data_IF_147954228658
#
_entry.id   IF_147954228658
#
_cell.length_a   1.000
_cell.length_b   1.000
_cell.length_c   1.000
_cell.angle_alpha   90.00
_cell.angle_beta   90.00
_cell.angle_gamma   90.00
#
_symmetry.space_group_name_H-M   'P 1'
#
loop_
_entity.id
_entity.type
_entity.pdbx_description
1 polymer ?
#
# COMPACT_ATOMS: atom_id res chain seq x y z
N UNK A 1 26.46 -3.60 -47.11
CA UNK A 1 24.85 -4.18 -46.69
C UNK A 1 24.85 -4.48 -45.22
N UNK A 2 24.54 -2.99 -44.91
CA UNK A 2 24.29 -3.04 -43.42
C UNK A 2 22.67 -2.68 -43.55
N UNK A 3 22.16 -3.14 -42.24
CA UNK A 3 20.52 -2.89 -41.61
C UNK A 3 19.85 -3.89 -42.06
N UNK A 4 19.48 -5.02 -41.69
CA UNK A 4 18.25 -5.57 -42.31
C UNK A 4 17.55 -6.75 -41.02
N UNK A 5 18.58 -7.00 -39.60
CA UNK A 5 18.33 -7.73 -38.80
C UNK A 5 17.63 -7.15 -37.22
N UNK A 6 17.69 -6.01 -36.99
CA UNK A 6 17.21 -5.63 -35.93
C UNK A 6 15.38 -4.99 -36.06
N UNK A 7 14.92 -5.47 -36.84
CA UNK A 7 13.66 -5.03 -37.41
C UNK A 7 12.43 -5.91 -36.64
N UNK A 8 12.53 -7.23 -36.04
CA UNK A 8 11.33 -7.85 -35.76
C UNK A 8 11.33 -8.98 -34.69
N UNK A 9 11.66 -7.61 -33.74
CA UNK A 9 11.76 -8.70 -32.17
C UNK A 9 10.25 -7.86 -31.44
N UNK A 10 9.67 -6.93 -32.44
CA UNK A 10 8.45 -6.31 -31.50
C UNK A 10 7.35 -6.87 -31.11
N UNK A 11 6.55 -7.87 -31.79
CA UNK A 11 5.79 -8.06 -31.98
C UNK A 11 5.12 -9.73 -31.59
N UNK A 12 5.99 -10.08 -30.46
CA UNK A 12 5.32 -11.42 -29.95
C UNK A 12 5.25 -11.53 -28.86
N UNK A 13 5.26 -10.22 -27.79
CA UNK A 13 4.94 -9.85 -26.53
C UNK A 13 3.20 -10.48 -25.92
N UNK A 14 3.35 -11.46 -24.94
CA UNK A 14 2.17 -11.90 -24.48
C UNK A 14 1.65 -10.67 -23.82
N UNK A 15 0.03 -10.40 -23.76
CA UNK A 15 -0.73 -9.25 -23.36
C UNK A 15 -0.24 -9.08 -21.87
N UNK A 16 0.37 -7.97 -21.63
CA UNK A 16 0.82 -7.55 -19.99
C UNK A 16 -0.29 -7.80 -19.12
N UNK A 17 -0.08 -8.70 -17.96
CA UNK A 17 -1.03 -8.86 -16.77
C UNK A 17 -1.75 -7.91 -16.29
N UNK A 18 -2.94 -7.92 -16.01
CA UNK A 18 -3.61 -6.86 -15.08
C UNK A 18 -3.64 -6.64 -13.90
N UNK A 19 -3.24 -5.13 -13.64
CA UNK A 19 -2.69 -4.78 -12.32
C UNK A 19 -3.91 -4.69 -11.37
N UNK A 20 -3.55 -5.80 -10.29
CA UNK A 20 -4.51 -6.25 -9.21
C UNK A 20 -4.30 -5.79 -8.06
N UNK A 21 -5.09 -6.18 -7.17
CA UNK A 21 -5.36 -5.36 -5.60
C UNK A 21 -4.16 -5.90 -4.62
N UNK A 22 -3.67 -7.08 -4.93
CA UNK A 22 -2.79 -7.61 -4.25
C UNK A 22 -1.21 -6.59 -5.12
N UNK A 23 -1.35 -6.39 -6.26
CA UNK A 23 -0.07 -5.18 -6.89
C UNK A 23 0.03 -4.47 -6.63
N UNK A 24 -1.21 -3.61 -6.00
CA UNK A 24 -1.46 -2.19 -5.44
C UNK A 24 -1.22 -2.32 -4.26
N UNK A 25 -1.21 -3.22 -2.70
CA UNK A 25 -0.82 -2.84 -1.67
C UNK A 25 0.64 -3.60 -1.70
N UNK A 26 1.02 -4.26 -2.61
CA UNK A 26 3.12 -4.50 -2.39
C UNK A 26 3.73 -3.37 -3.13
N UNK A 27 2.64 -2.36 -4.18
CA UNK A 27 3.23 -1.07 -4.51
C UNK A 27 3.43 -0.06 -3.53
N UNK A 28 2.14 -0.09 -2.83
CA UNK A 28 1.92 1.16 -1.76
C UNK A 28 2.69 0.39 -0.48
N UNK A 29 3.13 -0.60 -0.07
CA UNK A 29 3.87 -1.29 0.41
C UNK A 29 5.43 -1.03 0.30
N UNK A 30 5.77 -0.90 -0.89
CA UNK A 30 7.25 -1.09 -0.84
C UNK A 30 8.35 0.07 -0.35
N UNK A 31 7.54 1.38 -0.21
CA UNK A 31 8.46 2.62 0.24
C UNK A 31 8.97 2.55 1.70
N UNK A 32 10.52 2.13 1.65
CA UNK A 32 11.11 2.50 2.60
C UNK A 32 11.33 3.12 3.49
N UNK A 33 12.09 3.38 4.85
CA UNK A 33 11.79 4.57 5.72
C UNK A 33 10.28 5.32 5.87
N UNK A 34 9.14 4.93 5.52
CA UNK A 34 8.12 5.42 5.93
C UNK A 34 7.07 4.86 7.01
N UNK A 35 6.26 5.43 7.74
CA UNK A 35 4.92 4.98 8.67
C UNK A 35 4.62 3.71 7.95
N UNK A 36 4.58 3.12 6.89
CA UNK A 36 3.93 2.01 6.06
C UNK A 36 4.80 0.86 6.24
N UNK A 37 5.83 1.14 6.63
CA UNK A 37 6.59 -0.37 6.61
C UNK A 37 6.08 -0.96 7.93
N UNK A 38 5.67 0.25 8.86
CA UNK A 38 4.94 -0.39 10.40
C UNK A 38 3.83 -1.21 10.05
N UNK A 39 2.90 -1.59 9.02
CA UNK A 39 2.05 -2.05 8.21
C UNK A 39 2.28 -3.81 7.99
N UNK A 40 1.40 -4.55 7.86
CA UNK A 40 1.07 -5.92 6.54
C UNK A 40 1.52 -5.32 5.74
N UNK A 41 2.58 -6.26 5.15
CA UNK A 41 2.77 -5.81 3.92
C UNK A 41 1.93 -6.76 2.44
N UNK A 42 1.28 -6.95 3.10
CA UNK A 42 0.18 -7.91 2.46
C UNK A 42 -1.53 -7.57 3.07
N UNK A 43 -2.18 -7.83 2.72
CA UNK A 43 -3.91 -7.41 3.03
C UNK A 43 -4.28 -8.18 4.35
N UNK A 44 -4.29 -7.68 5.66
CA UNK A 44 -5.08 -8.17 7.22
C UNK A 44 -4.21 -7.33 7.68
N UNK A 45 -4.08 -8.36 9.45
CA UNK A 45 -3.88 -7.03 10.30
C UNK A 45 -2.91 -7.85 10.81
N UNK A 46 -1.97 -6.66 11.38
CA UNK A 46 -0.89 -7.98 12.82
C UNK A 46 -1.11 -7.05 14.00
N UNK A 47 -0.69 -7.36 14.76
CA UNK A 47 -0.32 -6.48 16.81
C UNK A 47 1.15 -6.58 16.89
N UNK A 48 1.42 -5.34 17.33
CA UNK A 48 2.84 -4.73 17.98
C UNK A 48 2.10 -4.14 19.46
N UNK A 49 3.82 -4.55 19.97
CA UNK A 49 3.56 -3.10 21.68
C UNK A 49 4.94 -2.33 21.51
N UNK A 50 4.16 -1.23 21.69
CA UNK A 50 5.60 -0.61 21.74
C UNK A 50 5.43 0.49 22.57
N UNK A 51 6.48 0.74 23.71
CA UNK A 51 6.57 2.14 24.86
C UNK A 51 4.70 1.52 25.51
N UNK A 52 4.65 0.02 25.68
CA UNK A 52 3.57 0.07 26.33
C UNK A 52 2.29 -0.05 26.21
N UNK A 53 1.96 0.98 24.55
CA UNK A 53 0.84 0.86 23.91
C UNK A 53 0.71 -0.91 23.20
N UNK A 54 -0.52 -1.25 23.06
CA UNK A 54 -0.75 -2.28 22.34
C UNK A 54 -1.78 -1.75 21.10
N UNK A 55 -0.90 -2.26 20.12
CA UNK A 55 -1.22 -1.42 18.56
C UNK A 55 -1.80 -2.65 17.50
N UNK A 56 -2.68 -2.00 16.96
CA UNK A 56 -3.47 -3.11 15.79
C UNK A 56 -3.11 -2.14 14.29
N UNK A 57 -2.18 -2.64 13.21
CA UNK A 57 -2.27 -2.18 12.17
C UNK A 57 -2.58 -2.93 11.09
N UNK A 58 -3.48 -2.38 10.45
CA UNK A 58 -4.26 -3.37 8.91
C UNK A 58 -3.73 -2.56 7.88
N UNK A 59 -3.81 -3.29 6.89
CA UNK A 59 -3.78 -2.61 5.47
C UNK A 59 -4.79 -3.64 4.88
N UNK A 60 -5.92 -2.43 3.69
CA UNK A 60 -6.72 -3.29 3.07
C UNK A 60 -6.66 -2.54 1.96
N UNK A 61 -7.45 -3.31 0.87
CA UNK A 61 -7.56 -2.90 -0.38
C UNK A 61 -9.13 -2.75 -0.87
N UNK A 62 -9.59 -2.21 -1.64
CA UNK A 62 -10.40 -2.17 -2.25
C UNK A 62 -10.59 -1.51 -3.62
N UNK A 63 -11.34 -2.16 -4.87
CA UNK A 63 -11.41 -1.60 -6.11
C UNK A 63 -12.40 -0.57 -6.19
N UNK A 64 -11.74 0.81 -7.20
CA UNK A 64 -12.54 1.75 -7.30
C UNK A 64 -12.95 2.04 -8.12
N UNK A 65 -12.21 1.52 -9.52
CA UNK A 65 -12.36 1.42 -10.77
C UNK A 65 -11.37 0.20 -11.39
N UNK A 66 -11.88 0.12 -12.76
CA UNK A 66 -10.90 -0.75 -13.23
C UNK A 66 -9.37 -0.44 -13.30
N UNK A 67 -8.58 -1.37 -12.58
CA UNK A 67 -7.33 -1.63 -12.32
C UNK A 67 -6.82 -0.14 -11.17
N UNK A 68 -7.63 0.29 -10.32
CA UNK A 68 -7.58 1.72 -9.47
C UNK A 68 -8.09 1.60 -8.29
N UNK A 69 -7.26 1.01 -7.57
CA UNK A 69 -7.62 0.57 -5.99
C UNK A 69 -7.68 1.38 -4.84
N UNK A 70 -8.15 1.48 -3.58
CA UNK A 70 -7.84 2.62 -2.77
C UNK A 70 -7.24 1.34 -1.99
N UNK A 71 -5.90 1.47 -1.23
CA UNK A 71 -4.89 1.05 0.02
C UNK A 71 -5.28 1.90 0.71
N UNK A 72 -5.69 0.86 2.23
CA UNK A 72 -6.13 1.57 3.15
C UNK A 72 -4.85 1.03 4.60
N UNK A 73 -4.82 2.19 5.26
CA UNK A 73 -3.89 1.49 6.47
C UNK A 73 -4.65 2.16 7.65
N UNK A 74 -4.95 1.60 8.79
CA UNK A 74 -5.38 1.88 9.95
C UNK A 74 -4.95 1.18 11.38
N UNK A 75 -4.22 2.30 12.03
CA UNK A 75 -3.56 1.91 13.03
C UNK A 75 -4.35 2.16 14.49
N UNK A 76 -4.60 1.19 14.84
CA UNK A 76 -5.45 1.31 16.70
C UNK A 76 -4.46 1.45 17.57
N UNK A 77 -4.37 1.87 18.34
CA UNK A 77 -3.27 2.23 19.60
C UNK A 77 -4.13 2.39 20.80
N UNK A 78 -4.14 1.52 21.63
CA UNK A 78 -4.31 1.93 23.57
C UNK A 78 -3.34 1.62 24.47
N UNK A 79 -3.61 2.28 25.74
CA UNK A 79 -2.46 2.05 27.02
C UNK A 79 -3.73 2.51 28.32
N UNK A 80 -4.22 1.83 28.77
CA UNK A 80 -5.33 1.84 29.80
C UNK A 80 -6.49 2.87 29.06
N UNK A 81 -6.22 3.75 29.41
CA UNK A 81 -7.40 4.67 28.87
C UNK A 81 -7.30 6.24 27.78
N UNK A 82 -5.74 5.83 27.54
CA UNK A 82 -4.88 6.59 26.18
C UNK A 82 -5.06 5.69 24.85
N UNK A 83 -6.22 6.23 24.27
CA UNK A 83 -6.55 5.47 22.66
C UNK A 83 -7.10 6.17 21.71
N UNK A 84 -6.46 5.99 20.32
CA UNK A 84 -6.72 6.40 19.20
C UNK A 84 -6.78 5.85 17.95
N UNK A 85 -7.23 6.51 16.81
CA UNK A 85 -7.35 5.65 15.62
C UNK A 85 -6.82 6.76 14.70
N UNK A 86 -5.68 6.01 13.96
CA UNK A 86 -5.26 6.66 12.59
C UNK A 86 -5.17 5.97 11.56
N UNK A 87 -5.75 6.83 10.82
CA UNK A 87 -6.30 6.53 8.92
C UNK A 87 -5.68 7.07 7.79
N UNK A 88 -5.07 6.22 7.23
CA UNK A 88 -4.53 7.28 5.85
C UNK A 88 -5.24 5.80 4.64
N UNK A 89 -5.24 6.90 3.27
CA UNK A 89 -5.41 5.71 2.07
C UNK A 89 -4.97 6.34 0.73
N UNK A 90 -3.81 5.64 0.07
CA UNK A 90 -4.02 6.08 -1.52
C UNK A 90 -5.16 5.13 -2.42
N UNK A 91 -4.80 6.33 -3.47
CA UNK A 91 -5.27 5.96 -4.84
C UNK A 91 -4.22 5.29 -5.20
N UNK A 92 -4.08 3.60 -5.73
CA UNK A 92 -2.82 3.20 -6.15
C UNK A 92 -3.46 2.47 -7.35
N UNK A 93 -2.85 3.25 -8.88
CA UNK A 93 -3.08 2.96 -9.87
C UNK A 93 -1.41 2.23 -10.31
N UNK A 94 -1.25 1.45 -11.92
CA UNK A 94 0.07 1.03 -12.22
C UNK A 94 1.02 2.03 -12.16
N UNK A 95 2.20 1.87 -11.52
CA UNK A 95 3.00 2.71 -11.33
C UNK A 95 2.84 4.22 -10.85
N UNK A 96 1.72 4.27 -10.37
CA UNK A 96 1.23 6.08 -9.45
C UNK A 96 0.79 5.35 -8.04
N UNK A 97 0.62 6.49 -6.86
CA UNK A 97 0.15 6.42 -5.58
C UNK A 97 -0.40 7.71 -5.70
N UNK A 98 -1.45 8.29 -5.21
CA UNK A 98 -1.83 9.43 -4.74
C UNK A 98 -2.56 9.14 -3.19
N UNK A 99 -2.20 10.25 -2.42
CA UNK A 99 -2.64 10.02 -1.03
C UNK A 99 -3.90 11.11 -0.87
N UNK A 100 -5.05 9.94 -0.73
CA UNK A 100 -6.62 10.79 -0.89
C UNK A 100 -7.08 10.90 0.45
N UNK A 101 -6.91 10.39 1.66
CA UNK A 101 -7.11 10.40 2.74
C UNK A 101 -5.99 10.44 4.26
N UNK A 102 -6.06 11.64 4.67
CA UNK A 102 -5.64 11.45 6.31
C UNK A 102 -6.14 11.77 7.26
N UNK A 103 -6.59 11.05 8.27
CA UNK A 103 -7.31 11.53 9.49
C UNK A 103 -7.12 10.40 10.70
N UNK A 104 -7.35 11.03 11.92
CA UNK A 104 -7.52 10.88 13.08
C UNK A 104 -6.34 11.15 13.99
N UNK A 105 -5.52 10.67 14.72
CA UNK A 105 -4.82 11.24 15.95
C UNK A 105 -3.43 10.26 15.53
N UNK A 106 -2.43 11.08 15.37
CA UNK A 106 -1.09 10.60 14.76
C UNK A 106 -0.25 9.89 16.46
N UNK A 107 -0.10 8.32 16.35
CA UNK A 107 0.31 7.80 17.74
C UNK A 107 1.52 8.45 18.12
N UNK A 108 1.72 9.01 20.11
CA UNK A 108 2.22 9.33 20.48
C UNK A 108 3.96 8.50 20.85
N UNK A 109 4.20 7.57 19.69
CA UNK A 109 4.91 7.10 19.63
C UNK A 109 5.91 7.01 18.14
N UNK A 110 5.51 7.89 17.08
CA UNK A 110 5.97 8.56 16.07
C UNK A 110 7.09 9.68 16.59
#
# INVERSE_FOLDING_TARGET
SLLLCWGYLQFTSPPEPPFTKEDAVAFATSSKGTKIEKFPEDIGTKEDHIEGYHVTRETKAEETSEEVYRVTFVEHWEKGDDTGTYTFSFQVEKGSSLLINEQGEVPPYY
#
